data_IF_934346531487
#
_entry.id   IF_934346531487
#
_cell.length_a   1.000
_cell.length_b   1.000
_cell.length_c   1.000
_cell.angle_alpha   90.00
_cell.angle_beta   90.00
_cell.angle_gamma   90.00
#
_symmetry.space_group_name_H-M   'P 1'
#
loop_
_entity.id
_entity.type
_entity.pdbx_description
1 polymer ?
#
# COMPACT_ATOMS: atom_id res chain seq x y z
N UNK A 1 7.90 -4.02 -7.34
CA UNK A 1 7.85 -2.66 -6.43
C UNK A 1 9.70 -2.96 -6.61
N UNK A 2 10.60 -1.91 -7.62
CA UNK A 2 11.64 -1.47 -7.38
C UNK A 2 12.19 -1.39 -5.82
N UNK A 3 13.56 -1.66 -5.66
CA UNK A 3 14.07 -1.25 -4.14
C UNK A 3 15.10 -1.03 -4.72
N UNK A 4 15.97 -0.23 -3.73
CA UNK A 4 17.90 0.40 -3.85
C UNK A 4 18.27 -0.35 -2.26
N UNK A 5 19.45 -0.65 -2.41
CA UNK A 5 19.93 -1.37 -1.01
C UNK A 5 20.74 -0.64 -0.82
N UNK A 6 21.07 0.53 0.21
CA UNK A 6 22.16 1.26 0.59
C UNK A 6 23.29 0.28 2.08
N UNK A 7 24.14 0.45 0.70
CA UNK A 7 25.79 0.17 1.76
C UNK A 7 26.16 1.20 2.68
N UNK A 8 26.57 2.20 2.29
CA UNK A 8 27.24 3.38 2.58
C UNK A 8 26.63 3.35 4.31
N UNK A 9 25.55 2.99 4.30
CA UNK A 9 25.31 3.08 5.92
C UNK A 9 26.03 1.52 6.71
N UNK A 10 26.05 2.16 8.18
CA UNK A 10 26.80 1.16 8.82
C UNK A 10 26.13 0.26 9.17
N UNK A 11 24.53 0.21 9.28
CA UNK A 11 23.13 -0.92 9.32
C UNK A 11 22.59 -0.95 7.82
N UNK A 12 22.68 -1.52 6.86
CA UNK A 12 22.51 -1.78 5.25
C UNK A 12 20.80 -1.80 5.69
N UNK A 13 20.10 -0.78 4.64
CA UNK A 13 18.97 -0.41 4.13
C UNK A 13 18.38 -1.01 2.86
N UNK A 14 17.07 -1.73 3.02
CA UNK A 14 16.69 -1.90 1.99
C UNK A 14 15.19 -1.14 1.53
N UNK A 15 15.25 0.10 0.88
CA UNK A 15 14.67 1.10 0.44
C UNK A 15 13.77 0.62 -0.51
N UNK A 16 12.11 0.89 -0.41
CA UNK A 16 11.30 1.31 -1.21
C UNK A 16 11.58 2.31 -2.53
N UNK A 17 12.01 2.11 -3.83
CA UNK A 17 11.90 3.30 -4.62
C UNK A 17 10.82 4.41 -4.40
N UNK A 18 9.19 3.83 -4.37
CA UNK A 18 8.57 3.97 -4.23
C UNK A 18 7.72 5.04 -2.71
N UNK A 19 8.75 4.48 -2.22
CA UNK A 19 8.52 5.85 -0.76
C UNK A 19 9.31 7.14 -0.98
N UNK A 20 10.31 7.11 -1.96
CA UNK A 20 11.04 8.15 -2.02
C UNK A 20 10.88 8.96 -3.09
N UNK A 21 9.41 8.69 -4.15
CA UNK A 21 8.81 9.55 -4.63
C UNK A 21 7.62 10.72 -3.89
N UNK A 22 7.46 11.89 -5.02
CA UNK A 22 7.00 12.73 -4.30
C UNK A 22 5.60 11.82 -4.16
N UNK A 23 4.87 12.68 -3.33
CA UNK A 23 3.42 12.16 -2.49
C UNK A 23 2.17 12.09 -3.78
N UNK A 24 2.00 12.90 -4.56
CA UNK A 24 1.41 12.39 -5.94
C UNK A 24 2.10 12.05 -7.09
N UNK A 25 2.81 11.16 -6.95
CA UNK A 25 3.72 10.44 -8.32
C UNK A 25 2.29 9.99 -8.92
N UNK A 26 2.51 10.39 -10.57
CA UNK A 26 1.69 9.32 -11.08
C UNK A 26 2.02 7.80 -11.79
N UNK A 27 3.74 7.89 -11.37
CA UNK A 27 4.19 6.53 -11.50
C UNK A 27 4.55 5.46 -10.18
N UNK A 28 4.13 4.58 -10.57
CA UNK A 28 4.57 3.29 -9.51
C UNK A 28 5.78 2.59 -10.10
N UNK A 29 6.98 2.16 -9.56
CA UNK A 29 7.79 1.78 -9.89
C UNK A 29 8.08 0.51 -9.49
N UNK A 30 7.67 -0.40 -10.82
CA UNK A 30 7.54 -1.63 -10.53
C UNK A 30 8.70 -2.46 -10.26
N UNK A 31 10.03 -1.69 -10.98
CA UNK A 31 11.68 -2.32 -11.11
C UNK A 31 12.60 -1.50 -11.17
N UNK A 32 13.55 -1.11 -9.97
CA UNK A 32 14.69 -0.71 -10.70
C UNK A 32 15.52 -1.03 -11.12
N UNK A 33 15.84 -0.29 -12.23
CA UNK A 33 16.82 -1.74 -12.93
C UNK A 33 18.35 -1.24 -13.02
N UNK A 34 19.33 -0.44 -12.65
CA UNK A 34 20.48 0.07 -12.60
C UNK A 34 20.26 1.62 -12.09
N UNK A 35 21.69 2.09 -11.07
CA UNK A 35 21.62 3.46 -11.23
C UNK A 35 23.61 3.84 -11.24
N UNK A 36 23.47 5.09 -11.96
CA UNK A 36 24.63 5.78 -12.37
C UNK A 36 25.15 6.24 -10.83
N UNK A 37 26.60 6.45 -11.15
CA UNK A 37 27.62 7.83 -10.84
C UNK A 37 26.96 8.94 -10.12
N UNK A 38 25.57 9.52 -10.72
CA UNK A 38 24.89 10.77 -10.79
C UNK A 38 24.00 10.65 -9.31
N UNK A 39 23.49 9.34 -9.33
CA UNK A 39 22.93 8.99 -8.71
C UNK A 39 21.48 9.09 -9.68
N UNK A 40 21.25 8.55 -10.70
CA UNK A 40 20.20 8.45 -11.82
C UNK A 40 19.77 7.58 -11.47
N UNK A 41 18.67 6.77 -11.73
CA UNK A 41 17.88 5.38 -11.72
C UNK A 41 17.25 5.09 -12.80
N UNK A 42 17.67 4.51 -13.66
CA UNK A 42 16.72 3.26 -14.56
C UNK A 42 15.68 2.69 -14.17
N UNK A 43 14.63 2.83 -14.49
CA UNK A 43 13.39 1.99 -13.48
C UNK A 43 12.53 1.64 -14.78
N UNK A 44 11.15 0.64 -14.54
CA UNK A 44 10.03 0.52 -14.81
C UNK A 44 9.24 1.32 -14.28
N UNK A 45 8.16 1.51 -14.87
CA UNK A 45 7.24 2.47 -14.36
C UNK A 45 5.73 1.89 -14.48
N UNK A 46 5.05 1.76 -13.82
CA UNK A 46 3.40 1.79 -14.07
C UNK A 46 3.01 2.89 -14.06
N UNK A 47 1.92 3.68 -15.08
CA UNK A 47 1.26 4.84 -15.04
C UNK A 47 -0.36 4.46 -15.43
N UNK A 48 -1.04 5.30 -15.23
CA UNK A 48 -2.34 5.42 -15.91
C UNK A 48 -1.79 6.36 -17.14
N UNK A 49 -2.29 5.86 -18.46
CA UNK A 49 -3.02 6.57 -19.95
C UNK A 49 -3.81 6.34 -20.41
N UNK A 50 -4.52 7.41 -20.82
CA UNK A 50 -5.99 7.04 -22.03
C UNK A 50 -5.15 5.87 -23.07
N UNK A 51 -5.95 5.27 -23.14
CA UNK A 51 -6.84 4.19 -23.96
C UNK A 51 -7.19 4.99 -25.69
N UNK A 52 -6.14 4.42 -26.67
CA UNK A 52 -6.17 4.63 -28.90
C UNK A 52 -6.82 3.46 -29.16
N UNK A 53 -7.68 4.44 -30.05
CA UNK A 53 -7.86 3.03 -30.98
C UNK A 53 -6.86 2.73 -32.03
N UNK A 54 -7.07 1.96 -33.32
CA UNK A 54 -6.34 1.61 -34.25
C UNK A 54 -5.84 3.11 -34.98
N UNK A 55 -6.47 4.26 -35.11
CA UNK A 55 -6.39 5.92 -35.89
C UNK A 55 -5.46 6.59 -34.78
N UNK A 56 -5.69 6.11 -33.43
CA UNK A 56 -5.05 7.17 -32.35
C UNK A 56 -5.78 8.23 -31.77
N UNK A 57 -7.31 7.77 -31.67
CA UNK A 57 -8.60 8.39 -31.30
C UNK A 57 -8.83 8.08 -29.58
N UNK A 58 -8.98 8.36 -29.03
CA UNK A 58 -9.15 8.43 -27.60
C UNK A 58 -10.31 7.13 -27.69
N UNK A 59 -10.41 6.24 -26.53
CA UNK A 59 -11.63 5.65 -26.49
C UNK A 59 -12.17 6.22 -24.65
N UNK A 60 -13.59 6.11 -25.79
CA UNK A 60 -14.44 6.92 -24.66
C UNK A 60 -15.50 6.13 -24.22
N UNK A 61 -15.83 6.18 -22.36
CA UNK A 61 -16.50 5.03 -21.92
C UNK A 61 -18.42 5.91 -22.31
N UNK A 62 -18.82 5.14 -21.98
CA UNK A 62 -20.60 5.69 -22.11
C UNK A 62 -20.49 7.13 -21.16
N UNK A 63 -19.64 7.54 -20.21
CA UNK A 63 -20.26 8.60 -20.12
C UNK A 63 -19.14 10.21 -20.76
N UNK A 64 -18.44 9.61 -22.16
CA UNK A 64 -18.32 10.48 -22.54
C UNK A 64 -16.45 10.90 -22.09
N UNK A 65 -15.88 10.12 -21.36
CA UNK A 65 -14.89 10.22 -20.75
C UNK A 65 -13.73 9.08 -21.07
N UNK A 66 -12.44 9.79 -21.03
CA UNK A 66 -11.38 8.87 -21.90
C UNK A 66 -11.41 7.54 -20.62
N UNK A 67 -10.91 6.53 -21.76
CA UNK A 67 -10.55 5.22 -20.61
C UNK A 67 -9.25 4.89 -20.48
N UNK A 68 -9.06 4.83 -19.02
CA UNK A 68 -7.56 5.32 -18.47
C UNK A 68 -7.28 3.56 -18.42
N UNK A 69 -6.18 3.38 -18.80
CA UNK A 69 -5.38 2.52 -18.97
C UNK A 69 -4.00 2.07 -18.22
N UNK A 70 -3.68 0.82 -17.83
CA UNK A 70 -2.52 1.13 -16.52
C UNK A 70 -1.08 0.80 -17.79
N UNK A 71 0.09 1.63 -18.19
CA UNK A 71 1.15 1.55 -19.29
C UNK A 71 2.46 1.27 -18.48
N UNK A 72 2.84 0.10 -18.89
CA UNK A 72 4.20 0.39 -18.54
C UNK A 72 5.14 0.91 -19.49
N UNK A 73 6.25 2.02 -18.85
CA UNK A 73 6.91 2.85 -19.33
C UNK A 73 8.19 3.33 -18.92
N UNK A 74 9.04 2.82 -19.79
CA UNK A 74 10.72 2.89 -18.73
C UNK A 74 10.89 4.41 -18.76
N UNK A 75 11.48 5.03 -17.49
CA UNK A 75 11.89 5.99 -16.39
C UNK A 75 13.02 6.16 -16.06
N UNK A 76 13.48 7.68 -15.91
CA UNK A 76 14.50 7.77 -15.76
C UNK A 76 14.34 8.68 -14.08
N UNK A 77 14.30 8.02 -12.90
CA UNK A 77 14.23 8.87 -11.98
C UNK A 77 15.18 9.83 -11.91
N UNK A 78 15.28 10.73 -10.96
CA UNK A 78 16.44 11.85 -10.83
C UNK A 78 15.92 12.56 -9.64
N UNK A 79 17.11 12.61 -8.05
CA UNK A 79 17.71 12.64 -7.39
C UNK A 79 17.13 14.40 -7.06
N UNK A 80 16.25 14.76 -6.07
CA UNK A 80 16.11 15.50 -5.75
C UNK A 80 17.17 16.87 -4.93
N UNK A 81 17.51 17.29 -5.13
CA UNK A 81 19.05 17.92 -4.44
C UNK A 81 18.18 18.60 -3.29
N UNK A 82 19.31 17.95 -1.98
CA UNK A 82 18.39 18.49 -0.76
C UNK A 82 17.19 18.09 -0.65
N UNK A 83 16.52 17.47 -0.91
CA UNK A 83 15.41 16.69 -0.64
C UNK A 83 14.76 15.65 0.43
N UNK A 84 14.04 16.49 1.17
CA UNK A 84 14.00 15.39 2.22
C UNK A 84 12.43 14.02 1.74
N UNK A 85 12.48 13.25 2.33
CA UNK A 85 11.54 12.43 2.46
C UNK A 85 10.15 12.69 3.19
N UNK A 86 9.29 13.22 2.18
CA UNK A 86 8.23 13.87 2.71
C UNK A 86 7.22 12.71 3.06
N UNK A 87 6.54 12.29 4.57
CA UNK A 87 5.71 11.85 4.91
C UNK A 87 4.47 11.82 4.32
N UNK A 88 3.60 10.88 3.38
CA UNK A 88 2.63 10.82 2.23
C UNK A 88 1.61 10.14 3.31
N UNK A 89 1.84 9.57 4.60
CA UNK A 89 0.71 9.04 5.27
C UNK A 89 -0.27 9.67 5.28
N UNK A 90 -1.32 9.47 5.14
CA UNK A 90 -2.84 9.93 5.40
C UNK A 90 -2.39 9.55 6.98
N UNK A 91 -3.25 10.70 8.04
CA UNK A 91 -3.73 10.47 9.01
C UNK A 91 -4.62 9.24 9.59
N UNK A 92 -3.76 7.72 9.66
CA UNK A 92 -5.28 6.87 9.81
C UNK A 92 -5.46 7.24 10.96
N UNK A 93 -7.02 7.41 11.30
CA UNK A 93 -7.42 7.48 12.81
C UNK A 93 -7.46 6.33 12.68
N UNK A 94 -6.50 5.51 14.29
CA UNK A 94 -6.93 4.64 14.58
C UNK A 94 -8.10 4.06 14.74
N UNK A 95 -8.58 2.98 14.44
CA UNK A 95 -10.18 2.68 14.24
C UNK A 95 -9.79 1.71 15.17
N UNK A 96 -9.99 2.04 16.74
CA UNK A 96 -9.91 1.43 18.13
C UNK A 96 -11.11 0.25 17.60
N UNK A 97 -10.90 -1.00 17.26
CA UNK A 97 -12.18 -1.98 17.05
C UNK A 97 -12.21 -2.50 18.37
N UNK A 98 -13.46 -2.21 19.70
CA UNK A 98 -13.51 -2.82 20.74
C UNK A 98 -14.35 -4.07 20.27
N UNK A 99 -13.22 -5.38 20.56
CA UNK A 99 -14.13 -6.55 20.57
C UNK A 99 -14.97 -6.82 21.84
N UNK A 100 -16.24 -7.10 21.89
CA UNK A 100 -16.81 -7.90 22.82
C UNK A 100 -16.21 -9.55 23.76
N UNK A 101 -15.16 -8.66 24.54
CA UNK A 101 -14.79 -9.69 25.40
C UNK A 101 -15.62 -10.37 26.43
N UNK A 102 -16.53 -11.78 26.47
CA UNK A 102 -17.26 -11.70 27.61
C UNK A 102 -15.96 -12.41 28.70
N UNK A 103 -15.91 -11.40 29.79
CA UNK A 103 -14.45 -12.13 30.64
C UNK A 103 -15.24 -12.98 31.43
N UNK A 104 -14.05 -13.68 32.04
CA UNK A 104 -14.53 -14.98 32.38
C UNK A 104 -15.72 -15.30 33.67
N UNK A 105 -16.02 -13.60 34.58
CA UNK A 105 -17.28 -13.74 35.47
C UNK A 105 -18.97 -14.38 34.29
N UNK A 106 -18.43 -14.44 33.11
CA UNK A 106 -19.70 -14.45 32.39
C UNK A 106 -19.48 -16.41 32.16
N UNK A 107 -18.35 -16.62 31.89
CA UNK A 107 -18.03 -18.28 31.77
C UNK A 107 -18.48 -18.92 33.23
N UNK A 108 -18.30 -18.08 34.23
CA UNK A 108 -18.60 -18.99 35.64
C UNK A 108 -20.34 -18.93 36.02
N UNK A 109 -20.94 -18.01 35.14
CA UNK A 109 -22.25 -17.81 35.32
C UNK A 109 -22.97 -18.67 34.58
N UNK A 110 -22.87 -18.77 33.54
CA UNK A 110 -23.52 -19.95 32.61
C UNK A 110 -22.87 -21.42 33.48
N UNK A 111 -21.67 -21.64 33.61
CA UNK A 111 -21.15 -22.96 34.17
C UNK A 111 -22.16 -23.01 35.54
N UNK A 112 -22.80 -21.73 36.51
CA UNK A 112 -23.14 -22.36 36.94
C UNK A 112 -24.88 -22.42 37.19
N UNK A 113 -25.34 -21.32 36.11
CA UNK A 113 -26.71 -22.03 36.03
C UNK A 113 -27.04 -23.03 35.08
N UNK A 114 -26.12 -23.40 34.31
CA UNK A 114 -26.27 -24.93 33.98
C UNK A 114 -25.91 -26.56 34.31
N UNK A 115 -25.17 -25.75 35.68
CA UNK A 115 -25.11 -26.94 37.26
C UNK A 115 -25.70 -27.01 38.23
N UNK A 116 -26.67 -25.73 38.79
CA UNK A 116 -28.23 -25.72 38.78
C UNK A 116 -29.22 -26.57 38.16
N UNK A 117 -29.36 -26.43 36.82
CA UNK A 117 -30.36 -27.09 36.38
C UNK A 117 -30.09 -28.40 35.96
N UNK A 118 -29.41 -29.04 36.25
CA UNK A 118 -28.64 -30.44 36.27
C UNK A 118 -29.26 -31.03 37.60
N UNK A 119 -28.99 -30.36 38.81
CA UNK A 119 -29.81 -30.76 39.89
C UNK A 119 -30.95 -30.35 39.97
N UNK A 120 -31.73 -29.88 39.42
CA UNK A 120 -33.40 -30.04 39.59
C UNK A 120 -34.20 -30.87 38.61
N UNK A 121 -33.18 -31.50 37.43
CA UNK A 121 -33.75 -32.17 36.32
C UNK A 121 -33.49 -33.50 37.29
N UNK A 122 -32.81 -33.83 37.95
CA UNK A 122 -32.72 -35.27 38.61
C UNK A 122 -33.13 -35.37 39.72
N UNK A 123 -34.24 -34.65 40.47
CA UNK A 123 -35.76 -34.77 41.24
C UNK A 123 -36.75 -35.42 40.29
#
# INVERSE_FOLDING_TARGET
AGFIYDTASDSPVIIDVNTLLACKSKYNILKANDINDAGQISATAVVKSESYDAKGEPILDDSGNPVMIDVVRAVLLQPITGGEVEDCGDVEEKVERQGASFGGMVLFSLLAVFGLRRRTFKR
#
